data_IF_279773482207
#
_entry.id   IF_279773482207
#
_cell.length_a   1.000
_cell.length_b   1.000
_cell.length_c   1.000
_cell.angle_alpha   90.00
_cell.angle_beta   90.00
_cell.angle_gamma   90.00
#
_symmetry.space_group_name_H-M   'P 1'
#
loop_
_entity.id
_entity.type
_entity.pdbx_description
1 polymer ?
#
# COMPACT_ATOMS: atom_id res chain seq x y z
N UNK A 1 -22.74 -18.59 34.97
CA UNK A 1 -21.68 -18.60 34.30
C UNK A 1 -21.72 -19.24 32.76
N UNK A 2 -22.66 -20.10 32.83
CA UNK A 2 -22.26 -20.81 31.00
C UNK A 2 -23.28 -19.49 30.05
N UNK A 3 -23.86 -18.94 31.00
CA UNK A 3 -24.55 -17.19 29.50
C UNK A 3 -23.61 -16.87 29.31
N UNK A 4 -22.52 -16.08 30.59
CA UNK A 4 -21.66 -15.36 30.21
C UNK A 4 -20.47 -15.95 28.67
N UNK A 5 -19.96 -16.58 28.91
CA UNK A 5 -19.65 -17.32 28.03
C UNK A 5 -19.96 -17.18 26.79
N UNK A 6 -20.91 -17.46 26.40
CA UNK A 6 -21.50 -17.36 25.53
C UNK A 6 -22.36 -16.21 24.92
N UNK A 7 -22.14 -15.61 25.58
CA UNK A 7 -22.37 -13.90 25.34
C UNK A 7 -20.79 -13.24 25.17
N UNK A 8 -19.76 -13.33 25.44
CA UNK A 8 -18.62 -13.45 24.98
C UNK A 8 -18.01 -13.86 23.70
N UNK A 9 -18.08 -15.17 23.56
CA UNK A 9 -17.91 -15.69 22.10
C UNK A 9 -18.89 -14.88 21.24
N UNK A 10 -20.03 -14.84 21.14
CA UNK A 10 -20.76 -14.35 20.38
C UNK A 10 -20.29 -12.63 20.09
N UNK A 11 -19.89 -11.62 21.14
CA UNK A 11 -19.47 -10.54 21.23
C UNK A 11 -18.47 -10.19 20.51
N UNK A 12 -17.15 -11.44 20.65
CA UNK A 12 -16.12 -11.53 19.67
C UNK A 12 -16.42 -11.34 18.16
N UNK A 13 -17.16 -12.55 17.47
CA UNK A 13 -17.39 -12.38 16.40
C UNK A 13 -18.07 -11.02 16.14
N UNK A 14 -19.38 -10.06 16.63
CA UNK A 14 -19.77 -9.40 16.70
C UNK A 14 -18.82 -8.47 16.49
N UNK A 15 -18.08 -8.24 17.34
CA UNK A 15 -16.86 -7.19 17.30
C UNK A 15 -15.64 -7.19 16.38
N UNK A 16 -15.67 -8.04 15.62
CA UNK A 16 -14.69 -8.50 14.63
C UNK A 16 -15.47 -8.14 13.09
N UNK A 17 -16.23 -8.30 13.15
CA UNK A 17 -17.00 -7.93 12.14
C UNK A 17 -17.59 -6.24 12.03
N UNK A 18 -17.66 -5.81 13.07
CA UNK A 18 -18.21 -4.30 13.43
C UNK A 18 -16.53 -3.69 12.79
N UNK A 19 -15.41 -4.19 13.67
CA UNK A 19 -14.18 -3.64 13.88
C UNK A 19 -13.59 -3.67 12.32
N UNK A 20 -13.98 -4.54 11.30
CA UNK A 20 -13.98 -4.77 9.68
C UNK A 20 -14.32 -3.48 9.22
N UNK A 21 -15.61 -3.60 9.09
CA UNK A 21 -16.48 -2.33 8.74
C UNK A 21 -16.22 -1.01 9.36
N UNK A 22 -15.97 -0.57 10.11
CA UNK A 22 -15.76 0.50 11.51
C UNK A 22 -13.83 0.85 10.03
N UNK A 23 -13.37 0.03 9.53
CA UNK A 23 -11.79 -0.12 8.74
C UNK A 23 -12.13 0.21 7.70
N UNK A 24 -13.38 -0.30 7.14
CA UNK A 24 -13.36 -0.46 5.78
C UNK A 24 -12.29 -1.93 4.92
N UNK A 25 -12.69 -3.00 5.79
CA UNK A 25 -12.46 -3.92 5.20
C UNK A 25 -13.08 -5.14 4.32
N UNK A 26 -14.44 -4.41 4.89
CA UNK A 26 -16.19 -5.00 4.02
C UNK A 26 -16.19 -4.94 2.58
N UNK A 27 -15.21 -3.74 2.26
CA UNK A 27 -15.39 -3.09 1.04
C UNK A 27 -13.77 -3.49 0.12
N UNK A 28 -14.15 -3.87 -1.48
CA UNK A 28 -13.14 -3.56 -2.22
C UNK A 28 -12.46 -2.72 -2.85
N UNK A 29 -11.24 -2.61 -2.21
CA UNK A 29 -10.54 -1.35 -2.64
C UNK A 29 -9.97 -1.58 -3.94
N UNK A 30 -10.24 -1.45 -5.49
CA UNK A 30 -9.56 -1.47 -6.61
C UNK A 30 -7.58 -0.31 -6.31
N UNK A 31 -6.38 -0.94 -6.77
CA UNK A 31 -5.43 -0.41 -6.42
C UNK A 31 -4.84 -0.78 -7.63
N UNK A 32 -3.79 -0.02 -8.16
CA UNK A 32 -2.54 0.33 -8.88
C UNK A 32 -1.20 0.46 -8.16
N UNK A 33 0.04 0.29 -9.04
CA UNK A 33 1.10 -0.17 -8.18
C UNK A 33 1.80 0.67 -9.66
N UNK A 34 2.63 2.01 -9.19
CA UNK A 34 3.18 2.63 -10.25
C UNK A 34 4.98 2.37 -10.10
N UNK A 35 5.39 1.64 -10.54
CA UNK A 35 7.20 1.23 -10.57
C UNK A 35 7.38 -0.52 -10.20
N UNK A 36 7.21 -0.88 -11.55
CA UNK A 36 7.28 -2.38 -11.53
C UNK A 36 8.71 -2.93 -11.11
N UNK A 37 9.95 -2.58 -10.04
CA UNK A 37 10.79 -2.61 -9.97
C UNK A 37 10.88 -3.91 -8.49
N UNK A 38 11.84 -4.36 -8.02
CA UNK A 38 12.32 -5.37 -6.89
C UNK A 38 10.96 -5.08 -6.29
N UNK A 39 10.34 -3.50 -5.19
CA UNK A 39 9.92 -3.75 -4.82
C UNK A 39 7.91 -3.90 -5.14
N UNK A 40 7.77 -2.84 -6.35
CA UNK A 40 6.89 -2.98 -7.10
C UNK A 40 6.01 -4.25 -7.54
N UNK A 41 7.11 -5.18 -7.62
CA UNK A 41 6.73 -6.79 -7.92
C UNK A 41 6.09 -7.63 -6.58
N UNK A 42 7.67 -7.13 -5.79
CA UNK A 42 6.82 -7.90 -4.09
C UNK A 42 5.91 -8.12 -3.50
N UNK A 43 5.58 -6.04 -3.99
CA UNK A 43 4.14 -5.90 -3.65
C UNK A 43 2.79 -6.65 -3.94
N UNK A 44 3.16 -6.56 -5.69
CA UNK A 44 2.26 -7.15 -6.48
C UNK A 44 2.24 -8.90 -6.02
N UNK A 45 3.10 -9.37 -5.81
CA UNK A 45 3.01 -10.45 -5.34
C UNK A 45 2.55 -11.34 -3.50
N UNK A 46 1.98 -9.81 -2.67
CA UNK A 46 1.88 -10.31 -1.37
C UNK A 46 0.25 -10.31 -1.12
N UNK A 47 0.10 -11.85 -1.66
CA UNK A 47 -1.28 -12.31 -1.88
C UNK A 47 -2.27 -12.41 -0.46
N UNK A 48 -1.72 -11.38 0.88
CA UNK A 48 -2.31 -10.92 1.76
C UNK A 48 -3.65 -9.58 1.89
N UNK A 49 -2.94 -9.11 0.59
CA UNK A 49 -3.99 -7.89 0.10
C UNK A 49 -5.25 -8.19 0.25
N UNK A 50 -5.41 -8.86 -0.93
CA UNK A 50 -6.43 -10.19 -1.55
C UNK A 50 -7.37 -10.17 -0.20
N UNK A 51 -6.85 -11.17 0.70
CA UNK A 51 -7.86 -11.31 1.42
C UNK A 51 -8.28 -10.19 2.61
N UNK A 52 -7.87 -9.11 2.57
CA UNK A 52 -7.73 -7.90 3.18
C UNK A 52 -9.21 -6.74 2.71
N UNK A 53 -9.25 -7.20 1.38
CA UNK A 53 -10.13 -6.41 0.39
C UNK A 53 -9.48 -5.32 -0.71
N UNK A 54 -8.35 -5.81 -0.46
CA UNK A 54 -7.20 -4.83 -1.35
C UNK A 54 -7.09 -5.69 -2.62
N UNK A 55 -7.41 -5.37 -3.85
CA UNK A 55 -7.36 -5.53 -5.61
C UNK A 55 -6.56 -5.08 -6.24
N UNK A 56 -5.24 -5.46 -6.89
CA UNK A 56 -4.16 -4.75 -8.15
C UNK A 56 -5.33 -5.29 -9.01
N UNK A 57 -5.07 -3.87 -9.43
CA UNK A 57 -6.00 -3.87 -10.91
C UNK A 57 -5.16 -3.34 -12.16
N UNK A 58 -3.95 -3.07 -11.98
CA UNK A 58 -3.09 -2.46 -12.86
C UNK A 58 -1.68 -2.16 -12.40
N UNK A 59 -0.56 -2.86 -12.81
CA UNK A 59 0.44 -2.21 -12.89
C UNK A 59 1.43 -1.25 -13.62
N UNK A 60 2.22 -0.66 -13.89
CA UNK A 60 2.46 0.30 -14.55
C UNK A 60 4.55 0.99 -14.18
N UNK A 61 4.80 0.80 -15.51
CA UNK A 61 6.29 0.75 -15.39
C UNK A 61 6.62 2.05 -16.57
N UNK A 62 7.83 2.55 -16.40
CA UNK A 62 8.34 3.53 -17.38
C UNK A 62 8.88 2.76 -18.44
N UNK A 63 9.31 1.76 -18.10
CA UNK A 63 10.88 0.77 -18.92
C UNK A 63 10.18 -0.44 -19.79
N UNK A 64 9.84 0.18 -20.82
CA UNK A 64 9.72 -0.80 -22.38
C UNK A 64 9.82 -2.60 -22.00
N UNK A 65 10.81 -2.79 -21.50
CA UNK A 65 11.34 -3.78 -21.74
C UNK A 65 10.31 -4.57 -20.46
N UNK A 66 10.15 -4.21 -19.44
CA UNK A 66 8.56 -4.58 -18.50
C UNK A 66 7.30 -4.66 -19.41
N UNK A 67 7.21 -4.52 -20.36
CA UNK A 67 5.96 -4.09 -20.70
C UNK A 67 5.27 -5.47 -21.87
N UNK A 68 4.21 -5.61 -20.90
CA UNK A 68 3.45 -6.85 -21.27
C UNK A 68 3.70 -8.36 -20.21
N UNK A 69 4.53 -8.16 -19.68
CA UNK A 69 5.34 -9.01 -18.18
C UNK A 69 4.14 -9.40 -17.45
N UNK A 70 3.78 -10.09 -17.26
CA UNK A 70 3.04 -10.54 -16.25
C UNK A 70 2.97 -10.75 -14.98
N UNK A 71 2.91 -10.12 -13.58
CA UNK A 71 2.76 -9.95 -12.55
C UNK A 71 1.44 -10.99 -11.70
N UNK A 72 1.14 -12.06 -11.36
CA UNK A 72 0.02 -12.33 -10.77
C UNK A 72 -0.88 -12.70 -12.02
N UNK A 73 -0.94 -12.94 -13.20
CA UNK A 73 -2.22 -12.26 -14.56
C UNK A 73 -1.85 -11.16 -14.47
N UNK A 74 -1.43 -10.34 -14.19
CA UNK A 74 -1.87 -8.67 -14.59
C UNK A 74 -0.24 -7.94 -15.13
N UNK A 75 -0.68 -7.75 -16.55
CA UNK A 75 0.48 -7.31 -17.71
C UNK A 75 1.20 -5.86 -17.05
N UNK A 76 2.23 -5.56 -17.06
CA UNK A 76 2.47 -4.14 -17.09
C UNK A 76 2.41 -3.69 -18.00
N UNK A 77 2.00 -2.32 -17.57
CA UNK A 77 1.78 -1.44 -18.58
C UNK A 77 2.10 -0.27 -18.31
N UNK A 78 2.70 0.59 -19.97
CA UNK A 78 3.12 1.89 -20.17
C UNK A 78 2.83 2.64 -18.85
N UNK A 79 3.80 3.64 -18.25
CA UNK A 79 3.07 4.30 -17.56
C UNK A 79 2.18 5.72 -18.06
N UNK A 80 2.41 6.16 -19.46
CA UNK A 80 1.82 6.75 -20.84
C UNK A 80 0.70 6.23 -20.55
N UNK A 81 0.27 4.98 -20.66
CA UNK A 81 -1.18 4.64 -20.21
C UNK A 81 -1.87 4.54 -18.96
N UNK A 82 -1.71 4.93 -17.99
CA UNK A 82 -1.95 5.83 -17.10
C UNK A 82 -3.22 6.67 -17.33
N UNK A 83 -3.43 7.64 -17.63
CA UNK A 83 -4.45 8.81 -17.96
C UNK A 83 -5.60 8.24 -18.46
N UNK A 84 -5.17 7.39 -19.54
CA UNK A 84 -6.52 6.42 -19.79
C UNK A 84 -7.09 5.55 -19.24
N UNK A 85 -6.21 4.45 -18.58
CA UNK A 85 -6.47 3.74 -17.81
C UNK A 85 -7.10 4.36 -16.43
N UNK A 86 -7.30 5.37 -15.89
CA UNK A 86 -7.66 5.99 -14.72
C UNK A 86 -9.56 6.13 -15.35
N UNK A 87 -9.54 6.69 -16.50
CA UNK A 87 -10.73 6.64 -17.26
C UNK A 87 -11.71 5.83 -16.72
N UNK A 88 -10.95 4.80 -17.43
CA UNK A 88 -11.69 3.42 -18.10
C UNK A 88 -11.67 2.51 -16.86
N UNK A 89 -11.64 2.66 -15.71
CA UNK A 89 -11.11 1.95 -14.52
C UNK A 89 -11.44 2.36 -13.21
N UNK A 90 -12.43 1.96 -12.29
CA UNK A 90 -12.65 2.49 -11.05
C UNK A 90 -11.21 1.89 -10.33
N UNK A 91 -10.22 3.15 -9.82
CA UNK A 91 -8.83 2.64 -8.81
C UNK A 91 -9.37 3.66 -7.47
N UNK A 92 -8.76 3.57 -6.56
CA UNK A 92 -8.65 4.00 -5.14
C UNK A 92 -7.73 4.61 -4.66
N UNK A 93 -6.96 3.37 -4.91
CA UNK A 93 -5.27 3.39 -4.29
C UNK A 93 -4.15 3.66 -5.29
N UNK A 94 -3.41 4.34 -5.26
CA UNK A 94 -2.20 4.04 -5.90
C UNK A 94 -0.80 3.84 -5.06
N UNK A 95 0.01 2.99 -5.50
CA UNK A 95 0.98 2.71 -5.08
C UNK A 95 2.15 3.00 -5.68
N UNK A 96 2.97 4.08 -4.97
CA UNK A 96 3.81 4.48 -5.72
C UNK A 96 4.94 4.03 -5.01
N UNK A 97 6.09 3.23 -5.87
CA UNK A 97 7.58 2.34 -5.69
C UNK A 97 8.09 3.39 -6.53
N UNK A 98 7.94 4.14 -6.92
CA UNK A 98 9.17 5.10 -8.26
C UNK A 98 10.34 6.16 -7.34
N UNK A 99 11.54 6.32 -8.04
CA UNK A 99 12.47 6.91 -7.54
C UNK A 99 11.93 8.08 -7.52
N UNK A 100 12.13 8.85 -6.01
CA UNK A 100 12.14 10.37 -6.10
C UNK A 100 11.75 11.52 -7.31
N UNK A 101 12.82 11.30 -7.80
CA UNK A 101 12.65 12.61 -9.15
C UNK A 101 11.05 12.18 -10.02
N UNK A 102 10.90 10.83 -9.57
CA UNK A 102 9.42 10.73 -10.68
C UNK A 102 8.27 10.45 -9.40
N UNK A 103 7.77 10.33 -8.61
CA UNK A 103 7.07 10.63 -7.85
C UNK A 103 6.27 11.58 -7.78
N UNK A 104 6.66 12.25 -7.25
CA UNK A 104 6.05 13.94 -7.36
C UNK A 104 5.68 14.21 -8.49
N UNK A 105 5.85 13.99 -9.94
CA UNK A 105 5.41 13.55 -11.28
C UNK A 105 3.88 13.09 -11.29
N UNK A 106 4.38 11.51 -10.79
CA UNK A 106 2.99 11.08 -10.85
C UNK A 106 2.01 11.03 -9.81
N UNK A 107 2.22 11.37 -8.45
CA UNK A 107 1.70 11.90 -7.72
C UNK A 107 0.62 13.40 -8.26
N UNK A 108 0.70 14.32 -9.26
CA UNK A 108 0.34 14.93 -9.50
C UNK A 108 -0.98 14.43 -10.62
N UNK A 109 -0.65 13.68 -11.59
CA UNK A 109 -0.92 13.05 -12.53
C UNK A 109 -2.08 12.19 -12.04
N UNK A 110 -1.75 11.58 -10.87
CA UNK A 110 -2.85 10.70 -10.25
C UNK A 110 -3.43 11.73 -9.17
N UNK A 111 -3.65 12.53 -8.75
CA UNK A 111 -4.47 13.27 -8.52
C UNK A 111 -5.41 13.49 -9.01
N UNK A 112 -4.78 14.45 -10.34
CA UNK A 112 -5.40 15.00 -11.62
C UNK A 112 -6.68 14.34 -12.09
N UNK A 113 -6.34 12.76 -12.35
CA UNK A 113 -7.51 11.75 -12.42
C UNK A 113 -8.45 11.44 -11.36
N UNK A 114 -8.11 12.01 -10.27
CA UNK A 114 -9.40 11.84 -9.24
C UNK A 114 -8.70 10.80 -8.17
N UNK A 115 -7.32 10.21 -8.70
CA UNK A 115 -6.91 9.32 -6.87
C UNK A 115 -6.82 10.35 -5.71
N UNK A 116 -7.58 9.49 -4.53
CA UNK A 116 -7.38 10.29 -3.37
C UNK A 116 -6.69 9.81 -2.18
N UNK A 117 -6.04 8.34 -2.39
CA UNK A 117 -5.40 7.56 -1.76
C UNK A 117 -4.26 7.11 -2.43
N UNK A 118 -2.87 7.33 -1.55
CA UNK A 118 -1.28 7.36 -2.22
C UNK A 118 -1.02 6.59 -1.40
N UNK A 119 -0.37 5.74 -1.31
CA UNK A 119 0.41 4.69 -0.66
C UNK A 119 2.04 5.39 -0.95
N UNK A 120 2.34 6.06 0.06
CA UNK A 120 4.02 6.01 -0.90
C UNK A 120 5.13 5.77 -0.08
N UNK A 121 5.93 4.59 -1.12
CA UNK A 121 7.22 4.53 -0.61
C UNK A 121 8.59 5.07 -1.72
N UNK A 122 8.26 6.35 -2.24
CA UNK A 122 9.33 6.89 -2.18
C UNK A 122 9.41 7.95 -0.97
N UNK A 123 10.62 8.27 -0.86
CA UNK A 123 10.48 9.12 0.76
C UNK A 123 10.92 10.25 -0.01
N UNK A 124 9.94 11.19 -0.12
CA UNK A 124 9.82 12.18 -0.54
C UNK A 124 8.11 12.84 -0.01
N UNK A 125 8.01 13.88 0.35
CA UNK A 125 6.97 14.93 -0.30
C UNK A 125 6.42 15.29 -0.99
N UNK A 126 5.15 14.52 -1.18
CA UNK A 126 4.42 14.69 -2.80
C UNK A 126 3.75 15.77 -2.83
N UNK A 127 3.93 17.09 -1.53
CA UNK A 127 2.94 18.36 -1.85
C UNK A 127 1.36 18.07 -2.39
N UNK A 128 0.99 16.82 -1.55
CA UNK A 128 -0.73 16.23 -1.80
C UNK A 128 -1.44 17.37 -1.62
N UNK A 129 -2.50 17.66 -2.12
CA UNK A 129 -3.46 18.84 -1.16
C UNK A 129 -4.60 18.02 -0.32
N UNK A 130 -4.65 18.75 0.69
CA UNK A 130 -5.58 18.28 2.29
C UNK A 130 -6.74 17.17 1.97
N UNK A 131 -7.64 17.11 0.82
CA UNK A 131 -8.36 16.29 0.36
C UNK A 131 -7.85 14.78 -0.04
N UNK A 132 -6.30 14.97 -0.56
CA UNK A 132 -5.89 13.37 -0.82
C UNK A 132 -5.09 13.25 0.06
N UNK A 133 -5.42 12.10 0.86
CA UNK A 133 -4.85 10.65 1.82
C UNK A 133 -3.59 10.91 0.98
N UNK A 134 -2.44 10.81 1.69
CA UNK A 134 -1.33 10.00 1.66
C UNK A 134 -0.62 9.37 2.89
N UNK A 135 -0.35 8.27 2.83
CA UNK A 135 0.23 7.21 3.51
C UNK A 135 1.78 7.03 3.19
N UNK A 136 2.42 7.62 4.03
CA UNK A 136 4.03 7.47 3.88
C UNK A 136 4.74 6.32 4.72
N UNK A 137 5.77 5.32 3.34
CA UNK A 137 6.26 3.96 4.17
C UNK A 137 7.66 4.49 4.18
N UNK A 138 8.17 3.98 5.30
CA UNK A 138 9.66 4.07 5.45
C UNK A 138 10.34 3.12 5.89
N UNK A 139 10.65 2.25 5.40
CA UNK A 139 11.39 0.74 5.25
C UNK A 139 12.22 0.73 6.16
N UNK A 140 13.25 1.86 6.30
CA UNK A 140 14.50 1.61 7.26
C UNK A 140 13.89 2.26 8.49
N UNK A 141 12.54 2.70 8.97
CA UNK A 141 12.36 3.45 10.02
C UNK A 141 12.36 2.29 11.20
N UNK A 142 11.77 0.74 10.71
CA UNK A 142 11.71 0.25 11.97
C UNK A 142 12.97 -0.63 12.14
N UNK A 143 13.43 -0.82 10.85
CA UNK A 143 15.27 -0.88 10.88
C UNK A 143 15.84 -0.41 12.39
N UNK A 144 15.73 0.88 12.26
CA UNK A 144 16.42 1.94 13.22
C UNK A 144 16.23 1.90 14.27
N UNK A 145 14.65 1.89 14.39
CA UNK A 145 13.92 1.37 15.54
C UNK A 145 14.87 0.20 16.46
N UNK A 146 15.45 -0.88 15.30
CA UNK A 146 15.33 -2.17 16.20
C UNK A 146 17.50 -1.86 16.11
N UNK A 147 17.97 -1.26 15.70
CA UNK A 147 19.24 -0.86 16.03
C UNK A 147 19.31 -0.12 17.06
N UNK A 148 18.73 0.95 17.28
CA UNK A 148 18.52 1.41 18.80
C UNK A 148 18.42 0.81 19.91
N UNK A 149 17.36 -0.06 19.94
CA UNK A 149 17.20 -0.80 20.99
C UNK A 149 18.43 -2.02 20.87
N UNK A 150 18.86 -2.46 19.81
CA UNK A 150 20.23 -3.26 20.21
C UNK A 150 21.14 -2.55 20.75
N UNK A 151 21.48 -1.30 20.39
CA UNK A 151 22.17 -0.41 21.10
C UNK A 151 22.17 -0.57 22.24
N UNK A 152 20.86 -0.31 23.38
CA UNK A 152 20.33 0.14 24.27
C UNK A 152 20.62 -1.22 25.12
N UNK A 153 20.87 -2.10 24.95
CA UNK A 153 20.87 -3.78 25.06
C UNK A 153 22.17 -3.79 25.56
N UNK A 154 22.84 -3.64 24.82
CA UNK A 154 24.38 -3.64 24.70
C UNK A 154 24.89 -3.11 25.80
N UNK A 155 24.66 -1.83 25.94
CA UNK A 155 24.85 -0.79 27.04
C UNK A 155 24.29 -1.69 28.23
N UNK A 156 23.17 -2.16 28.55
CA UNK A 156 22.77 -2.33 29.63
C UNK A 156 23.90 -4.19 30.02
N UNK A 157 24.52 -4.73 29.20
CA UNK A 157 24.88 -5.88 29.37
C UNK A 157 25.96 -6.02 29.01
N UNK A 158 26.54 -4.87 28.60
CA UNK A 158 28.62 -4.89 28.11
C UNK A 158 29.03 -3.84 29.58
N UNK A 159 28.30 -3.48 30.56
CA UNK A 159 28.61 -2.49 31.54
C UNK A 159 28.98 -3.57 32.80
N UNK A 160 28.45 -4.80 32.74
CA UNK A 160 28.84 -5.40 33.31
C UNK A 160 30.10 -6.43 33.22
#
# INVERSE_FOLDING_TARGET
MVLVSRVTVYNVRYLYTEIGKILGLDTVHPMIILGAGNLGQALANYVDFEKRGFKLVGIFDVNPVLEGIAVRGIEIQMLSDLPLFLKENEVEIAILTLPKNKAKEMAKILIDNGIKAIWNFAHIDLDAPEDVMVENVHLSESLMTLSYNLSEYRKEHEGM
#
